data_IF_494673408713
#
_entry.id   IF_494673408713
#
_cell.length_a   1.000
_cell.length_b   1.000
_cell.length_c   1.000
_cell.angle_alpha   90.00
_cell.angle_beta   90.00
_cell.angle_gamma   90.00
#
_symmetry.space_group_name_H-M   'P 1'
#
loop_
_entity.id
_entity.type
_entity.pdbx_description
1 polymer ?
#
# COMPACT_ATOMS: atom_id res chain seq x y z
N UNK A 1 -6.94 35.28 -12.78
CA UNK A 1 -5.73 34.68 -13.52
C UNK A 1 -5.77 33.75 -13.30
N UNK A 2 -5.87 32.86 -14.73
CA UNK A 2 -6.57 31.56 -14.98
C UNK A 2 -5.50 31.09 -15.75
N UNK A 3 -4.60 30.22 -15.13
CA UNK A 3 -2.95 29.77 -15.52
C UNK A 3 -3.67 28.14 -16.71
N UNK A 4 -3.65 28.20 -17.76
CA UNK A 4 -3.94 27.16 -18.28
C UNK A 4 -2.67 26.33 -18.12
N UNK A 5 -3.10 24.74 -17.60
CA UNK A 5 -1.73 23.50 -17.39
C UNK A 5 -1.47 23.45 -18.27
N UNK A 6 -0.09 23.12 -18.78
CA UNK A 6 0.38 22.93 -19.70
C UNK A 6 0.93 21.17 -18.72
N UNK A 7 1.02 20.29 -18.67
CA UNK A 7 1.37 19.16 -18.22
C UNK A 7 2.81 19.28 -18.78
N UNK A 8 4.00 19.63 -17.67
CA UNK A 8 5.41 19.89 -18.08
C UNK A 8 5.98 18.77 -17.72
N UNK A 9 7.39 18.00 -17.90
CA UNK A 9 8.15 17.17 -17.17
C UNK A 9 8.31 17.07 -15.84
N UNK A 10 8.15 18.02 -15.41
CA UNK A 10 7.95 18.40 -13.58
C UNK A 10 6.91 18.00 -12.96
N UNK A 11 5.56 18.15 -13.88
CA UNK A 11 4.19 17.85 -12.95
C UNK A 11 4.16 16.23 -13.54
N UNK A 12 4.97 15.57 -14.90
CA UNK A 12 5.13 14.36 -15.10
C UNK A 12 6.03 13.45 -13.98
N UNK A 13 7.09 13.75 -14.06
CA UNK A 13 7.84 13.59 -12.76
C UNK A 13 7.52 13.55 -11.32
N UNK A 14 6.56 14.18 -11.04
CA UNK A 14 5.55 14.27 -9.37
C UNK A 14 5.03 13.28 -9.71
N UNK A 15 4.18 12.99 -10.94
CA UNK A 15 2.98 11.89 -11.10
C UNK A 15 3.52 10.47 -10.94
N UNK A 16 4.53 10.15 -11.97
CA UNK A 16 5.10 9.02 -12.12
C UNK A 16 5.62 8.49 -10.03
N UNK A 17 6.26 9.63 -9.61
CA UNK A 17 6.64 9.35 -7.93
C UNK A 17 5.11 9.11 -7.20
N UNK A 18 4.16 9.81 -7.39
CA UNK A 18 3.10 9.75 -6.83
C UNK A 18 2.89 8.08 -7.23
N UNK A 19 1.95 8.01 -8.19
CA UNK A 19 2.17 6.72 -8.99
C UNK A 19 2.64 5.48 -8.72
N UNK A 20 4.02 5.60 -8.88
CA UNK A 20 4.88 4.57 -8.22
C UNK A 20 5.06 4.36 -6.79
N UNK A 21 5.36 5.05 -5.45
CA UNK A 21 5.31 4.77 -4.59
C UNK A 21 3.86 4.38 -3.88
N UNK A 22 2.57 4.85 -4.15
CA UNK A 22 0.98 4.87 -4.14
C UNK A 22 0.82 3.25 -4.76
N UNK A 23 1.33 2.69 -5.71
CA UNK A 23 1.23 1.46 -6.61
C UNK A 23 2.39 0.56 -5.25
N UNK A 24 3.26 0.52 -4.71
CA UNK A 24 3.88 -0.23 -3.76
C UNK A 24 3.35 -0.30 -3.10
N UNK A 25 3.09 0.74 -2.03
CA UNK A 25 2.09 0.74 -0.99
C UNK A 25 0.47 0.04 -1.11
N UNK A 26 -0.23 0.22 -2.49
CA UNK A 26 -1.10 -0.33 -2.71
C UNK A 26 -1.16 -2.16 -3.14
N UNK A 27 0.09 -2.34 -3.84
CA UNK A 27 1.04 -3.68 -3.89
C UNK A 27 0.65 -4.54 -2.18
N UNK A 28 1.68 -3.88 -1.74
CA UNK A 28 1.81 -4.42 0.11
C UNK A 28 0.96 -4.39 1.08
N UNK A 29 -0.03 -3.32 0.59
CA UNK A 29 -1.73 -3.70 1.31
C UNK A 29 -2.17 -4.73 0.45
N UNK A 30 -2.54 -5.32 -0.49
CA UNK A 30 -2.80 -6.18 -1.15
C UNK A 30 -2.06 -7.88 -0.95
N UNK A 31 -0.92 -7.70 -0.70
CA UNK A 31 -0.16 -9.14 -0.06
C UNK A 31 -0.79 -9.06 0.98
N UNK A 32 -0.98 -8.35 2.23
CA UNK A 32 -1.49 -8.35 3.29
C UNK A 32 -3.62 -8.69 3.76
N UNK A 33 -3.59 -7.71 2.78
CA UNK A 33 -5.32 -7.66 3.01
C UNK A 33 -6.05 -9.01 1.85
N UNK A 34 -5.26 -9.18 0.87
CA UNK A 34 -6.06 -10.43 -0.12
C UNK A 34 -5.40 -11.48 -0.87
N UNK A 35 -3.77 -11.23 0.24
CA UNK A 35 -2.81 -13.05 -0.35
C UNK A 35 -2.38 -12.47 -2.33
N UNK A 36 -2.14 -10.96 -2.61
CA UNK A 36 -2.55 -10.88 -3.76
C UNK A 36 -0.90 -10.81 -4.40
N UNK A 37 -0.12 -11.14 -5.46
CA UNK A 37 1.50 -11.00 -5.75
C UNK A 37 1.76 -12.17 -4.79
N UNK A 38 1.23 -13.44 -3.89
CA UNK A 38 2.16 -14.32 -2.97
C UNK A 38 2.03 -14.07 -1.76
N UNK A 39 1.55 -12.70 -0.93
CA UNK A 39 1.17 -12.30 0.12
C UNK A 39 0.62 -13.61 1.08
N UNK A 40 0.71 -13.43 2.30
CA UNK A 40 -0.15 -14.60 3.02
C UNK A 40 -1.40 -13.96 3.79
N UNK A 41 -2.36 -12.58 3.08
CA UNK A 41 -3.28 -12.56 3.14
C UNK A 41 -3.46 -12.11 5.07
N UNK A 42 -4.78 -11.71 5.22
CA UNK A 42 -4.42 -11.63 6.34
C UNK A 42 -4.60 -12.66 7.93
N UNK A 43 -5.32 -14.03 7.43
CA UNK A 43 -4.54 -15.07 8.16
C UNK A 43 -3.14 -14.98 8.27
N UNK A 44 -2.03 -14.90 7.54
CA UNK A 44 -0.58 -14.88 7.02
C UNK A 44 -0.13 -13.52 7.92
N UNK A 45 -0.91 -12.25 7.72
CA UNK A 45 -0.13 -11.36 8.42
C UNK A 45 -0.75 -11.01 9.78
N UNK A 46 -1.81 -11.52 9.94
CA UNK A 46 -2.59 -11.71 11.64
C UNK A 46 -2.02 -12.61 12.37
N UNK A 47 -1.11 -13.59 11.96
CA UNK A 47 -0.27 -14.73 12.42
C UNK A 47 0.95 -13.67 12.57
N UNK A 48 1.59 -13.12 11.46
CA UNK A 48 2.84 -12.77 12.13
C UNK A 48 2.62 -11.29 12.96
N UNK A 49 1.61 -10.54 12.91
CA UNK A 49 1.09 -9.31 13.99
C UNK A 49 1.65 -10.18 15.47
N UNK A 50 0.97 -11.29 15.54
CA UNK A 50 0.81 -12.16 16.94
C UNK A 50 2.33 -12.56 17.37
N UNK A 51 3.01 -12.77 16.34
CA UNK A 51 4.13 -13.82 16.67
C UNK A 51 5.30 -12.42 16.67
N UNK A 52 4.76 -10.69 16.72
CA UNK A 52 5.79 -10.03 17.08
C UNK A 52 5.51 -9.28 18.16
N UNK A 53 3.85 -9.83 19.01
CA UNK A 53 3.25 -9.03 20.17
C UNK A 53 2.19 -7.81 19.62
N UNK A 54 1.51 -7.84 18.87
CA UNK A 54 0.59 -7.19 18.05
C UNK A 54 -0.64 -8.24 18.05
N UNK A 55 -1.47 -8.34 19.26
CA UNK A 55 -2.45 -9.13 19.72
C UNK A 55 -3.88 -7.98 19.59
N UNK A 56 -5.05 -8.31 19.76
CA UNK A 56 -5.30 -9.09 18.55
C UNK A 56 -4.95 -9.46 17.17
N UNK A 57 -4.16 -10.07 16.79
CA UNK A 57 -3.32 -10.12 15.10
C UNK A 57 -4.13 -9.74 14.02
N UNK A 58 -5.62 -11.03 14.18
CA UNK A 58 -6.19 -10.69 13.00
C UNK A 58 -7.26 -9.28 12.82
N UNK A 59 -6.87 -8.53 13.64
CA UNK A 59 -7.56 -7.50 13.66
C UNK A 59 -6.77 -5.97 13.36
N UNK A 60 -5.68 -6.38 13.93
CA UNK A 60 -4.14 -5.75 13.08
C UNK A 60 -3.92 -5.55 11.82
N UNK A 61 -3.87 -7.21 11.39
CA UNK A 61 -4.17 -7.52 10.38
C UNK A 61 -4.92 -7.12 9.19
N UNK A 62 -6.26 -6.59 9.53
CA UNK A 62 -7.47 -6.12 8.77
C UNK A 62 -7.16 -4.49 8.89
N UNK A 63 -6.45 -3.87 9.55
CA UNK A 63 -6.31 -2.43 9.16
C UNK A 63 -4.95 -2.01 8.98
N UNK A 64 -4.27 -3.55 8.47
CA UNK A 64 -2.38 -3.12 7.86
C UNK A 64 -2.45 -2.78 6.64
#
# INVERSE_FOLDING_TARGET
MTTCTCLDRRDLGLLLLRAGTGGVLAAHGAQKLFGWFGGGGVAGTGAFMESIGYAPGRLNAVVA
#
